data_IF_030077785365
#
_entry.id   IF_030077785365
#
_cell.length_a   1.000
_cell.length_b   1.000
_cell.length_c   1.000
_cell.angle_alpha   90.00
_cell.angle_beta   90.00
_cell.angle_gamma   90.00
#
_symmetry.space_group_name_H-M   'P 1'
#
loop_
_entity.id
_entity.type
_entity.pdbx_description
1 polymer ?
#
# COMPACT_ATOMS: atom_id res chain seq x y z
N UNK A 1 -1.82 1.95 -13.57
CA UNK A 1 -1.57 3.33 -12.71
C UNK A 1 -0.70 2.85 -11.38
N UNK A 2 -1.23 1.79 -10.26
CA UNK A 2 -1.03 1.27 -9.30
C UNK A 2 0.71 1.03 -8.95
N UNK A 3 0.89 -0.04 -10.21
CA UNK A 3 2.03 -0.79 -10.50
C UNK A 3 3.18 0.37 -10.91
N UNK A 4 3.03 1.43 -11.65
CA UNK A 4 3.57 2.82 -12.25
C UNK A 4 3.96 3.25 -11.16
N UNK A 5 2.97 3.92 -10.16
CA UNK A 5 3.29 4.55 -8.77
C UNK A 5 4.22 3.58 -7.90
N UNK A 6 3.75 2.25 -8.12
CA UNK A 6 4.35 1.76 -6.66
C UNK A 6 5.76 1.30 -7.20
N UNK A 7 6.30 1.24 -8.28
CA UNK A 7 7.64 0.93 -9.19
C UNK A 7 8.73 2.44 -8.94
N UNK A 8 8.33 3.22 -8.36
CA UNK A 8 8.34 4.19 -8.28
C UNK A 8 10.27 4.51 -7.76
N UNK A 9 10.49 3.65 -7.19
CA UNK A 9 12.10 3.62 -7.25
C UNK A 9 13.12 3.61 -8.32
N UNK A 10 12.19 2.25 -9.28
CA UNK A 10 12.65 3.04 -10.94
C UNK A 10 12.78 4.27 -11.22
N UNK A 11 11.52 4.70 -11.42
CA UNK A 11 11.13 6.11 -11.67
C UNK A 11 12.39 7.34 -10.66
N UNK A 12 12.74 7.06 -9.76
CA UNK A 12 13.46 7.73 -9.17
C UNK A 12 14.89 7.44 -9.60
N UNK A 13 15.18 6.46 -10.00
CA UNK A 13 16.93 6.68 -10.43
C UNK A 13 17.01 6.87 -11.82
N UNK A 14 15.94 7.20 -12.55
CA UNK A 14 16.08 8.12 -13.71
C UNK A 14 15.87 9.43 -13.61
N UNK A 15 15.36 9.71 -12.31
CA UNK A 15 15.42 11.59 -11.99
C UNK A 15 16.82 12.10 -11.20
N UNK A 16 17.53 11.03 -11.25
CA UNK A 16 18.93 11.15 -10.76
C UNK A 16 19.17 11.85 -9.22
N UNK A 17 17.53 12.58 -8.42
CA UNK A 17 17.44 12.52 -7.26
C UNK A 17 18.05 11.66 -5.93
N UNK A 18 18.77 11.36 -4.87
CA UNK A 18 18.48 10.58 -3.99
C UNK A 18 17.35 10.82 -3.11
N UNK A 19 16.52 10.54 -3.48
CA UNK A 19 14.74 10.81 -2.55
C UNK A 19 15.06 9.85 -1.52
N UNK A 20 15.24 9.59 -0.58
CA UNK A 20 14.74 9.10 0.01
C UNK A 20 13.57 7.56 0.07
N UNK A 21 13.83 6.34 -0.38
CA UNK A 21 13.07 5.49 -0.10
C UNK A 21 11.56 5.52 0.68
N UNK A 22 12.05 5.76 1.78
CA UNK A 22 11.41 5.73 2.98
C UNK A 22 10.09 7.00 3.07
N UNK A 23 10.84 8.04 2.90
CA UNK A 23 9.65 9.52 1.88
C UNK A 23 8.41 8.64 1.26
N UNK A 24 8.42 8.34 0.06
CA UNK A 24 8.09 7.54 -1.02
C UNK A 24 7.16 6.89 -0.75
N UNK A 25 7.55 5.77 0.74
CA UNK A 25 6.71 4.91 1.55
C UNK A 25 5.43 5.55 2.10
N UNK A 26 6.20 6.46 3.12
CA UNK A 26 5.36 7.58 3.78
C UNK A 26 4.10 8.14 3.14
N UNK A 27 4.20 8.74 1.72
CA UNK A 27 3.23 9.34 0.81
C UNK A 27 2.46 8.30 0.40
N UNK A 28 3.03 7.18 0.40
CA UNK A 28 2.17 5.69 -0.09
C UNK A 28 0.63 5.53 0.74
N UNK A 29 1.24 5.47 2.00
CA UNK A 29 0.47 5.71 3.44
C UNK A 29 -0.60 6.52 3.69
N UNK A 30 -0.92 7.99 2.69
CA UNK A 30 -1.75 8.83 3.02
C UNK A 30 -2.67 8.22 2.25
N UNK A 31 -2.96 6.74 1.07
CA UNK A 31 -3.95 6.26 0.57
C UNK A 31 -5.37 5.93 1.44
N UNK A 32 -4.70 4.87 2.84
CA UNK A 32 -6.07 5.01 3.71
C UNK A 32 -6.90 6.35 4.11
N UNK A 33 -6.30 7.51 4.10
CA UNK A 33 -7.18 8.62 3.95
C UNK A 33 -7.53 8.59 2.65
N UNK A 34 -7.08 8.71 1.82
CA UNK A 34 -8.20 8.94 0.53
C UNK A 34 -9.05 8.24 0.40
N UNK A 35 -9.07 6.95 0.97
CA UNK A 35 -10.16 5.90 0.66
C UNK A 35 -10.87 6.10 1.88
N UNK A 36 -10.90 6.38 3.11
CA UNK A 36 -11.77 6.81 3.87
C UNK A 36 -12.53 8.08 3.81
N UNK A 37 -11.96 9.14 3.15
CA UNK A 37 -12.88 10.23 2.26
C UNK A 37 -13.30 9.93 1.13
N UNK A 38 -12.92 8.86 0.40
CA UNK A 38 -13.77 8.72 -0.58
C UNK A 38 -15.01 7.71 -0.24
N UNK A 39 -15.27 6.92 1.04
CA UNK A 39 -16.18 6.25 1.31
C UNK A 39 -17.08 7.05 1.92
N UNK A 40 -16.58 8.36 2.96
CA UNK A 40 -17.24 9.26 3.55
C UNK A 40 -18.07 10.14 2.70
N UNK A 41 -17.61 9.91 1.31
CA UNK A 41 -18.46 11.11 0.47
C UNK A 41 -19.44 10.09 -0.32
N UNK A 42 -18.85 9.45 -0.54
CA UNK A 42 -20.10 8.29 -1.21
C UNK A 42 -21.22 7.58 -0.43
N UNK A 43 -20.96 7.52 0.78
CA UNK A 43 -21.91 7.01 2.14
C UNK A 43 -22.84 7.85 1.90
N UNK A 44 -22.36 9.35 2.08
CA UNK A 44 -23.23 10.78 2.86
C UNK A 44 -23.13 10.66 4.07
N UNK A 45 -21.84 10.05 4.73
CA UNK A 45 -21.87 10.06 6.15
C UNK A 45 -21.07 10.67 6.60
N UNK A 46 -20.73 10.89 8.46
CA UNK A 46 -19.13 11.51 8.60
C UNK A 46 -18.94 10.29 9.13
N UNK A 47 -17.10 10.92 8.79
CA UNK A 47 -16.15 9.72 9.78
C UNK A 47 -16.48 9.47 10.54
N UNK A 48 -16.53 7.91 10.96
CA UNK A 48 -15.95 7.48 12.83
C UNK A 48 -15.12 7.88 13.15
N UNK A 49 -15.20 7.93 14.38
CA UNK A 49 -14.01 8.18 15.57
C UNK A 49 -12.98 7.18 15.17
N UNK A 50 -13.17 5.46 14.93
CA UNK A 50 -12.33 4.46 15.27
C UNK A 50 -11.75 4.73 13.77
N UNK A 51 -12.65 5.41 12.90
CA UNK A 51 -12.04 4.85 11.60
C UNK A 51 -10.77 6.35 11.15
N UNK A 52 -11.05 7.30 11.69
CA UNK A 52 -10.01 8.79 11.88
C UNK A 52 -9.02 8.64 12.70
N UNK A 53 -9.29 7.60 13.96
CA UNK A 53 -7.85 7.45 15.27
C UNK A 53 -7.23 5.82 14.23
N UNK A 54 -7.83 5.08 13.67
CA UNK A 54 -7.16 4.10 13.19
C UNK A 54 -6.29 4.41 12.20
N UNK A 55 -6.57 5.25 10.94
CA UNK A 55 -6.14 6.07 9.51
C UNK A 55 -5.09 7.55 10.26
N UNK A 56 -5.16 7.86 11.45
CA UNK A 56 -4.01 8.66 11.90
C UNK A 56 -3.06 7.72 12.74
N UNK A 57 -3.18 6.86 13.31
CA UNK A 57 -2.59 6.12 13.94
C UNK A 57 -1.51 5.01 12.74
N UNK A 58 -1.95 4.77 11.94
CA UNK A 58 -0.86 3.99 10.17
C UNK A 58 -0.46 5.19 9.70
N UNK A 59 -1.15 6.62 9.41
CA UNK A 59 -0.07 7.42 9.04
C UNK A 59 1.17 8.02 10.35
N UNK A 60 0.88 7.88 11.47
CA UNK A 60 1.52 8.38 12.08
C UNK A 60 2.58 7.25 12.56
N UNK A 61 2.41 6.02 12.50
CA UNK A 61 3.29 4.74 12.50
C UNK A 61 4.41 4.63 11.43
N UNK A 62 3.77 4.66 10.33
CA UNK A 62 4.40 4.93 8.81
C UNK A 62 5.55 5.63 8.87
N UNK A 63 5.21 7.15 9.28
CA UNK A 63 6.15 8.52 9.45
C UNK A 63 7.17 8.04 10.30
N UNK A 64 6.76 7.47 11.58
CA UNK A 64 7.64 7.09 12.47
C UNK A 64 8.85 5.68 11.95
N UNK A 65 8.41 4.70 11.25
CA UNK A 65 9.16 3.88 11.46
C UNK A 65 10.22 4.44 9.67
N UNK A 66 9.64 5.41 8.54
CA UNK A 66 10.52 5.74 7.83
C UNK A 66 11.42 6.60 7.95
N UNK A 67 10.89 8.16 8.53
CA UNK A 67 11.52 9.05 8.89
C UNK A 67 12.30 8.97 10.45
N UNK A 68 12.28 8.17 11.16
CA UNK A 68 12.93 8.44 12.35
C UNK A 68 12.76 9.52 13.12
N UNK A 69 11.56 10.16 13.10
CA UNK A 69 11.73 11.60 13.79
C UNK A 69 12.95 12.41 12.73
N UNK A 70 13.72 12.00 12.10
CA UNK A 70 14.82 13.01 11.72
C UNK A 70 14.26 14.12 10.60
N UNK A 71 14.22 15.00 11.14
CA UNK A 71 13.28 16.19 9.86
C UNK A 71 14.23 17.03 9.27
N UNK A 72 15.53 16.72 9.58
CA UNK A 72 16.71 17.71 8.90
C UNK A 72 17.26 16.76 7.98
N UNK A 73 17.04 15.71 7.62
CA UNK A 73 17.25 14.84 6.47
C UNK A 73 16.48 14.67 5.38
N UNK A 74 15.68 15.39 5.69
CA UNK A 74 14.09 15.40 4.75
C UNK A 74 14.66 16.27 3.60
N UNK A 75 15.36 16.06 2.72
CA UNK A 75 15.06 16.90 1.71
C UNK A 75 14.22 16.27 0.43
N UNK A 76 13.03 17.29 0.61
CA UNK A 76 11.72 16.76 -0.43
C UNK A 76 12.05 17.76 -1.46
N UNK A 77 12.57 16.61 -2.07
CA UNK A 77 12.36 17.20 -3.72
C UNK A 77 10.73 17.26 -4.37
N UNK A 78 10.44 18.47 -4.55
CA UNK A 78 8.89 18.71 -5.42
C UNK A 78 8.37 17.15 -6.22
N UNK A 79 9.53 16.96 -6.77
CA UNK A 79 8.71 15.87 -7.93
C UNK A 79 9.01 14.57 -6.93
N UNK A 80 9.47 14.37 -6.05
CA UNK A 80 8.94 13.10 -5.68
C UNK A 80 7.83 13.11 -4.42
N UNK A 81 7.10 14.48 -4.07
CA UNK A 81 5.77 14.51 -3.83
C UNK A 81 4.80 14.40 -4.44
N UNK A 82 5.04 15.08 -5.70
CA UNK A 82 4.02 14.87 -6.56
C UNK A 82 4.09 13.28 -6.93
N UNK A 83 5.18 12.44 -7.47
CA UNK A 83 4.90 10.93 -7.41
C UNK A 83 4.60 10.23 -6.29
N UNK A 84 4.89 10.78 -5.17
CA UNK A 84 4.39 10.14 -3.96
C UNK A 84 2.75 9.85 -3.58
N UNK A 85 2.43 10.77 -3.77
CA UNK A 85 0.85 11.38 -3.75
C UNK A 85 -0.10 10.67 -4.80
N UNK A 86 0.51 10.88 -6.16
CA UNK A 86 -0.30 10.05 -7.09
C UNK A 86 -0.13 8.68 -7.06
N UNK A 87 1.32 7.78 -6.51
CA UNK A 87 0.93 6.60 -5.77
C UNK A 87 -0.22 6.65 -4.63
N UNK A 88 -0.34 7.24 -3.75
CA UNK A 88 -1.17 7.25 -3.37
C UNK A 88 -2.73 6.93 -3.62
N UNK A 89 -3.03 7.83 -4.96
CA UNK A 89 -4.09 7.83 -5.18
C UNK A 89 -4.30 6.80 -6.39
N UNK A 90 -3.37 6.12 -6.63
CA UNK A 90 -3.05 5.51 -7.74
C UNK A 90 -3.82 3.57 -6.79
N UNK A 91 -3.15 4.26 -5.90
CA UNK A 91 -3.06 2.68 -4.51
C UNK A 91 -4.69 2.49 -4.24
N UNK A 92 -5.36 3.97 -3.80
CA UNK A 92 -7.08 4.29 -2.98
C UNK A 92 -7.90 3.49 -4.54
N UNK A 93 -7.44 3.97 -5.59
CA UNK A 93 -8.30 3.66 -7.08
C UNK A 93 -8.25 2.36 -7.31
N UNK A 94 -7.45 1.32 -7.16
CA UNK A 94 -6.72 0.16 -7.09
C UNK A 94 -7.61 -0.45 -6.31
N UNK A 95 -7.52 -0.19 -4.96
CA UNK A 95 -8.16 -0.45 -3.98
C UNK A 95 -9.78 -0.87 -4.22
N UNK A 96 -10.63 0.42 -4.30
CA UNK A 96 -12.09 0.93 -4.76
C UNK A 96 -12.59 -0.17 -5.94
N UNK A 97 -11.61 0.44 -6.57
CA UNK A 97 -12.27 0.23 -8.39
C UNK A 97 -13.13 -1.44 -8.66
N UNK A 98 -11.80 -1.90 -8.69
CA UNK A 98 -11.74 -3.34 -8.68
C UNK A 98 -13.38 -3.95 -8.12
N UNK A 99 -13.59 -3.75 -7.00
CA UNK A 99 -14.74 -4.41 -6.16
C UNK A 99 -15.83 -4.68 -6.47
N UNK A 100 -16.21 -3.80 -6.92
CA UNK A 100 -17.76 -4.11 -8.06
C UNK A 100 -17.81 -5.00 -9.02
N UNK A 101 -16.51 -4.97 -10.20
CA UNK A 101 -15.90 -5.96 -10.95
C UNK A 101 -16.01 -7.71 -10.85
N UNK A 102 -15.21 -7.56 -9.04
CA UNK A 102 -14.58 -8.97 -8.82
C UNK A 102 -15.99 -9.58 -8.33
N UNK A 103 -16.74 -8.46 -7.90
CA UNK A 103 -18.47 -9.35 -7.69
C UNK A 103 -19.09 -10.08 -8.92
N UNK A 104 -18.74 -9.07 -9.72
CA UNK A 104 -19.54 -9.55 -11.08
C UNK A 104 -19.12 -10.94 -11.92
N UNK A 105 -17.33 -10.53 -12.14
CA UNK A 105 -16.81 -11.10 -13.12
C UNK A 105 -15.83 -12.04 -12.60
N UNK A 106 -15.57 -12.39 -10.96
CA UNK A 106 -14.38 -13.25 -10.20
C UNK A 106 -13.34 -12.20 -10.45
N UNK A 107 -12.46 -12.47 -9.61
CA UNK A 107 -11.34 -11.90 -9.11
C UNK A 107 -10.21 -12.02 -10.15
N UNK A 108 -9.65 -13.64 -10.75
CA UNK A 108 -8.88 -14.23 -11.15
C UNK A 108 -8.21 -12.99 -12.50
N UNK A 109 -9.33 -13.10 -13.44
CA UNK A 109 -9.94 -12.35 -14.72
C UNK A 109 -9.67 -10.77 -14.52
N UNK A 110 -9.86 -9.51 -13.42
CA UNK A 110 -9.99 -9.06 -12.85
C UNK A 110 -8.29 -8.22 -13.10
N UNK A 111 -7.90 -8.97 -12.21
CA UNK A 111 -6.56 -8.80 -11.82
C UNK A 111 -5.60 -9.25 -13.08
N UNK A 112 -5.71 -10.01 -13.65
CA UNK A 112 -5.09 -10.35 -14.23
C UNK A 112 -5.33 -9.42 -15.44
N UNK A 113 -6.09 -9.21 -15.81
CA UNK A 113 -6.24 -7.95 -17.02
C UNK A 113 -5.59 -6.74 -16.52
N UNK A 114 -6.04 -5.92 -15.06
CA UNK A 114 -5.44 -5.14 -14.81
C UNK A 114 -3.65 -4.88 -14.80
N UNK A 115 -3.40 -6.21 -14.55
CA UNK A 115 -2.00 -6.81 -14.49
C UNK A 115 -1.37 -6.33 -16.08
N UNK A 116 -1.82 -7.04 -16.92
CA UNK A 116 -1.52 -6.90 -18.50
C UNK A 116 -1.08 -5.72 -18.78
N UNK A 117 -2.70 -4.84 -18.91
CA UNK A 117 -2.77 -3.02 -19.12
C UNK A 117 -1.91 -2.40 -18.49
N UNK A 118 -1.54 -2.96 -17.51
CA UNK A 118 -0.61 -1.66 -16.44
C UNK A 118 1.08 -2.04 -16.58
N UNK A 119 0.88 -3.12 -16.95
CA UNK A 119 2.35 -4.04 -17.76
C UNK A 119 2.87 -3.59 -19.58
N UNK A 120 2.09 -3.00 -19.79
CA UNK A 120 2.10 -3.08 -21.40
C UNK A 120 2.43 -1.23 -21.14
N UNK A 121 1.59 -0.42 -20.11
CA UNK A 121 1.62 0.94 -20.31
C UNK A 121 3.05 1.29 -19.99
N UNK A 122 3.62 0.52 -18.64
CA UNK A 122 4.64 0.38 -18.10
C UNK A 122 6.16 0.24 -18.90
N UNK A 123 5.68 -0.60 -19.56
CA UNK A 123 6.82 -1.32 -20.80
C UNK A 123 6.72 0.11 -21.85
N UNK A 124 5.93 0.57 -21.95
CA UNK A 124 6.13 1.79 -23.43
C UNK A 124 6.91 2.46 -22.35
N UNK A 125 6.56 3.04 -21.44
CA UNK A 125 7.19 4.33 -20.38
C UNK A 125 8.49 4.06 -20.08
N UNK A 126 8.97 2.54 -19.54
CA UNK A 126 10.10 2.30 -19.15
C UNK A 126 11.23 1.64 -19.83
N UNK A 127 10.83 1.78 -21.23
CA UNK A 127 11.54 0.99 -22.37
C UNK A 127 12.32 -0.23 -22.10
N UNK A 128 11.71 -1.35 -20.92
CA UNK A 128 13.19 -2.93 -20.65
C UNK A 128 14.22 -2.88 -21.15
N UNK A 129 13.81 -3.09 -22.54
CA UNK A 129 14.47 -4.00 -23.79
C UNK A 129 15.95 -2.77 -24.07
N UNK A 130 15.69 -1.38 -23.84
CA UNK A 130 17.26 -1.30 -23.33
C UNK A 130 18.59 -1.02 -22.12
N UNK A 131 17.67 -1.91 -21.67
CA UNK A 131 18.09 -2.45 -20.37
C UNK A 131 19.15 -3.34 -20.36
N UNK A 132 20.73 -3.50 -20.50
CA UNK A 132 21.42 -4.64 -21.26
C UNK A 132 21.30 -5.52 -19.62
N UNK A 133 20.67 -6.26 -20.00
CA UNK A 133 20.44 -7.76 -18.81
C UNK A 133 21.71 -9.02 -19.52
N UNK A 134 22.58 -9.60 -18.14
CA UNK A 134 22.71 -10.72 -18.48
C UNK A 134 21.71 -11.71 -18.29
N UNK A 135 21.71 -12.73 -18.98
CA UNK A 135 20.61 -13.43 -18.60
C UNK A 135 21.24 -14.84 -18.26
N UNK A 136 21.31 -15.31 -16.99
CA UNK A 136 21.24 -16.51 -16.50
C UNK A 136 20.19 -16.93 -15.70
N UNK A 137 20.19 -18.62 -15.52
CA UNK A 137 19.25 -19.73 -14.59
C UNK A 137 18.74 -19.05 -13.42
N UNK A 138 19.72 -18.20 -12.89
CA UNK A 138 19.54 -17.65 -11.29
C UNK A 138 18.51 -16.00 -11.26
N UNK A 139 18.81 -15.57 -12.67
CA UNK A 139 17.61 -14.49 -12.72
C UNK A 139 16.43 -14.95 -13.20
N UNK A 140 16.05 -16.09 -14.07
CA UNK A 140 15.16 -16.70 -14.27
C UNK A 140 14.37 -17.45 -13.03
N UNK A 141 14.83 -17.74 -11.99
CA UNK A 141 14.35 -18.20 -10.83
C UNK A 141 14.18 -17.35 -10.01
N UNK A 142 14.66 -15.87 -9.76
CA UNK A 142 14.19 -14.92 -9.29
C UNK A 142 13.75 -14.07 -9.78
N UNK A 143 13.37 -13.63 -10.80
CA UNK A 143 12.03 -13.56 -12.04
C UNK A 143 10.87 -13.67 -11.45
N UNK A 144 11.14 -15.10 -11.68
CA UNK A 144 9.33 -16.22 -11.40
C UNK A 144 9.36 -15.94 -10.26
N UNK A 145 10.35 -16.09 -9.06
CA UNK A 145 9.76 -15.58 -7.61
C UNK A 145 8.65 -14.51 -7.72
N UNK A 146 9.82 -13.27 -7.76
CA UNK A 146 9.01 -11.93 -7.77
C UNK A 146 7.69 -12.02 -8.89
N UNK A 147 7.37 -12.61 -9.57
CA UNK A 147 6.19 -12.42 -10.60
C UNK A 147 5.34 -13.40 -10.02
N UNK A 148 5.31 -14.56 -9.88
CA UNK A 148 4.43 -15.41 -8.64
C UNK A 148 4.00 -15.15 -7.72
N UNK A 149 4.52 -14.95 -6.54
CA UNK A 149 4.96 -14.86 -5.12
C UNK A 149 4.97 -13.40 -5.19
N UNK A 150 5.35 -12.47 -5.28
CA UNK A 150 5.54 -11.23 -5.13
C UNK A 150 4.53 -10.09 -5.69
N UNK A 151 4.42 -10.97 -6.84
CA UNK A 151 2.96 -10.33 -7.87
C UNK A 151 1.73 -10.99 -7.48
N UNK A 152 1.57 -11.91 -8.20
CA UNK A 152 0.35 -12.43 -8.47
C UNK A 152 -0.64 -12.95 -7.58
N UNK A 153 0.35 -14.08 -6.75
CA UNK A 153 -0.29 -14.08 -5.41
C UNK A 153 -0.56 -12.85 -4.87
N UNK A 154 0.00 -12.41 -4.22
CA UNK A 154 0.29 -11.03 -3.69
C UNK A 154 -1.21 -10.10 -3.49
N UNK A 155 -1.39 -9.66 -4.98
CA UNK A 155 -2.30 -8.90 -5.58
C UNK A 155 -3.82 -9.47 -5.43
N UNK A 156 -3.40 -10.69 -5.96
CA UNK A 156 -4.86 -11.47 -5.41
C UNK A 156 -5.52 -11.88 -4.50
N UNK A 157 -4.21 -11.98 -3.44
CA UNK A 157 -4.81 -12.24 -1.79
C UNK A 157 -5.49 -10.77 -1.46
N UNK A 158 -4.77 -9.60 -1.76
CA UNK A 158 -4.71 -8.60 -0.92
C UNK A 158 -6.53 -7.80 -1.88
N UNK A 159 -6.50 -8.12 -3.12
CA UNK A 159 -8.14 -8.20 -3.71
C UNK A 159 -9.20 -8.93 -2.88
N UNK A 160 -8.87 -10.22 -2.78
CA UNK A 160 -9.89 -11.26 -2.38
C UNK A 160 -10.03 -10.78 -0.29
N UNK A 161 -9.14 -10.35 -0.09
CA UNK A 161 -9.10 -9.94 1.36
C UNK A 161 -9.90 -8.31 1.26
N UNK A 162 -9.86 -7.75 0.42
CA UNK A 162 -10.52 -6.31 0.46
C UNK A 162 -11.80 -6.65 -0.20
N UNK A 163 -12.40 -7.55 -0.86
CA UNK A 163 -13.54 -7.98 -1.17
C UNK A 163 -14.47 -8.70 -0.50
N UNK A 164 -13.98 -8.53 0.97
CA UNK A 164 -14.87 -9.41 2.22
C UNK A 164 -14.49 -8.14 3.43
N UNK A 165 -13.70 -7.77 3.52
CA UNK A 165 -13.91 -6.53 4.77
C UNK A 165 -13.55 -5.08 4.64
N UNK A 166 -13.76 -4.77 3.20
CA UNK A 166 -14.12 -3.61 2.58
C UNK A 166 -12.84 -2.96 2.12
N UNK A 167 -13.00 -1.86 1.42
CA UNK A 167 -11.34 -0.88 1.08
C UNK A 167 -10.78 -0.08 1.80
N UNK A 168 -11.73 0.60 3.44
CA UNK A 168 -10.83 1.09 4.02
C UNK A 168 -9.82 -0.18 5.00
N UNK A 169 -11.02 -0.75 5.48
CA UNK A 169 -9.88 -1.80 6.82
C UNK A 169 -8.89 -2.74 5.79
N UNK A 170 -9.13 -3.02 4.68
CA UNK A 170 -8.05 -3.92 3.60
C UNK A 170 -6.94 -3.02 3.65
N UNK A 171 -7.39 -1.39 3.57
CA UNK A 171 -6.05 -0.63 3.00
C UNK A 171 -5.14 -0.63 4.35
N UNK A 172 -6.16 -0.39 5.65
CA UNK A 172 -5.40 -0.81 6.78
C UNK A 172 -4.31 -1.33 7.09
N UNK A 173 -5.19 -3.09 6.81
CA UNK A 173 -4.56 -4.11 6.71
C UNK A 173 -3.40 -4.15 6.21
N UNK A 174 -3.20 -4.02 5.02
CA UNK A 174 -2.27 -3.86 4.00
C UNK A 174 -0.72 -2.73 4.81
N UNK A 175 -1.01 -2.05 5.68
CA UNK A 175 0.28 -0.95 6.62
C UNK A 175 0.93 -2.01 7.57
N UNK A 176 0.30 -3.22 7.39
CA UNK A 176 1.39 -4.40 8.21
C UNK A 176 2.73 -4.81 7.48
N UNK A 177 2.82 -4.16 6.03
CA UNK A 177 3.49 -4.38 5.37
C UNK A 177 5.07 -4.16 5.72
N UNK A 178 5.25 -3.11 5.82
CA UNK A 178 5.83 -2.04 6.70
C UNK A 178 6.89 -2.82 7.68
N UNK A 179 5.92 -3.46 8.69
CA UNK A 179 6.45 -4.15 10.05
C UNK A 179 6.53 -5.41 9.35
N UNK A 180 5.66 -6.06 8.78
CA UNK A 180 6.84 -7.75 8.12
C UNK A 180 7.97 -7.66 7.23
N UNK A 181 8.01 -6.38 6.25
CA UNK A 181 9.28 -5.98 6.02
C UNK A 181 10.82 -5.70 7.05
N UNK A 182 10.50 -4.97 7.99
CA UNK A 182 11.24 -4.81 8.76
C UNK A 182 11.82 -6.16 9.69
N UNK A 183 11.06 -6.69 10.43
CA UNK A 183 10.96 -8.07 11.05
C UNK A 183 11.80 -9.27 9.92
N UNK A 184 11.37 -9.16 8.63
CA UNK A 184 11.69 -9.79 7.64
C UNK A 184 13.58 -9.41 7.32
N UNK A 185 13.52 -8.19 7.10
CA UNK A 185 15.06 -7.59 6.85
C UNK A 185 16.01 -7.78 8.52
N UNK A 186 15.26 -7.90 9.56
CA UNK A 186 16.31 -8.06 10.66
C UNK A 186 16.43 -9.56 10.98
N UNK A 187 15.48 -10.31 10.58
CA UNK A 187 15.87 -11.83 10.46
C UNK A 187 16.92 -12.54 9.92
N UNK A 188 17.19 -11.21 8.25
CA UNK A 188 17.89 -12.35 7.46
C UNK A 188 19.10 -10.98 7.25
N UNK A 189 18.99 -10.09 7.47
CA UNK A 189 20.18 -8.84 7.25
C UNK A 189 20.98 -8.27 8.28
N UNK A 190 20.10 -9.19 9.28
CA UNK A 190 20.39 -8.51 10.88
C UNK A 190 20.90 -7.46 11.22
N UNK A 191 19.68 -6.40 10.34
CA UNK A 191 19.33 -4.88 10.51
C UNK A 191 19.26 -4.78 12.07
N UNK A 192 18.82 -4.03 12.54
CA UNK A 192 19.30 -3.51 14.37
C UNK A 192 17.89 -2.73 14.12
N UNK A 193 17.11 -3.01 15.21
CA UNK A 193 15.91 -1.94 14.99
C UNK A 193 16.01 -0.70 16.27
N UNK A 194 15.36 0.32 15.43
CA UNK A 194 15.57 1.34 16.22
C UNK A 194 14.37 1.61 17.16
N UNK A 195 14.06 2.54 17.96
CA UNK A 195 13.27 2.93 18.96
C UNK A 195 11.82 3.44 18.52
N UNK A 196 12.01 4.09 17.34
CA UNK A 196 11.36 4.31 16.31
C UNK A 196 10.80 3.49 15.58
N UNK A 197 11.62 2.80 15.14
CA UNK A 197 10.74 1.57 14.58
C UNK A 197 9.84 0.48 15.33
N UNK A 198 10.09 0.55 16.19
CA UNK A 198 9.14 -0.17 17.25
C UNK A 198 7.96 0.66 17.57
N UNK A 199 7.29 1.79 17.78
CA UNK A 199 6.71 3.22 18.46
C UNK A 199 6.16 2.62 17.05
N UNK A 200 6.61 3.13 15.61
CA UNK A 200 5.99 2.68 14.31
C UNK A 200 4.59 1.34 14.38
N UNK A 201 5.58 0.20 14.62
CA UNK A 201 5.10 -0.84 14.40
C UNK A 201 3.57 -0.84 15.71
N UNK A 202 3.91 -0.79 16.65
CA UNK A 202 2.82 -0.54 17.78
C UNK A 202 1.75 0.38 16.99
N UNK A 203 2.20 1.18 16.44
CA UNK A 203 1.15 2.69 16.02
C UNK A 203 0.02 1.67 15.21
N UNK A 204 1.01 1.08 14.22
CA UNK A 204 0.32 0.09 12.68
C UNK A 204 -0.52 -1.30 13.38
N UNK A 205 0.29 -1.56 13.99
CA UNK A 205 -0.50 -3.33 15.08
C UNK A 205 -1.66 -2.65 15.94
N UNK A 206 -2.06 -1.39 16.48
CA UNK A 206 -3.20 -1.34 17.16
C UNK A 206 -3.87 -0.53 16.11
N UNK A 207 -3.51 0.19 15.20
CA UNK A 207 -4.89 0.35 13.74
C UNK A 207 -5.84 -0.46 13.93
N UNK A 208 -4.85 -2.04 13.20
CA UNK A 208 -5.85 -3.16 13.02
C UNK A 208 -7.31 -3.57 13.31
N UNK A 209 -6.75 -3.61 14.90
CA UNK A 209 -7.77 -4.26 15.91
C UNK A 209 -8.99 -3.39 16.46
N UNK A 210 -8.50 -1.66 16.32
CA UNK A 210 -9.17 -0.76 15.58
C UNK A 210 -10.32 -0.59 14.99
N UNK A 211 -10.17 -0.92 14.05
CA UNK A 211 -10.87 -0.69 12.68
C UNK A 211 -12.11 -1.90 13.05
N UNK A 212 -11.34 -3.13 12.95
CA UNK A 212 -12.01 -4.48 13.22
C UNK A 212 -12.68 -4.14 14.47
N UNK A 213 -12.82 -4.11 15.37
CA UNK A 213 -13.64 -3.83 16.68
C UNK A 213 -14.69 -2.82 16.03
N UNK A 214 -14.39 -1.44 15.54
CA UNK A 214 -14.72 -0.47 15.70
C UNK A 214 -15.96 -0.62 14.56
N UNK A 215 -16.04 -1.58 13.45
CA UNK A 215 -16.81 -1.77 12.34
C UNK A 215 -17.85 -2.98 13.08
N UNK A 216 -17.54 -4.10 13.57
CA UNK A 216 -18.18 -4.95 14.36
C UNK A 216 -19.11 -4.09 15.59
N UNK A 217 -19.10 -3.15 16.02
CA UNK A 217 -19.63 -2.30 17.08
C UNK A 217 -20.44 -1.70 16.47
N UNK A 218 -20.31 -1.02 15.10
CA UNK A 218 -20.71 -0.20 14.39
C UNK A 218 -22.19 -1.06 13.85
N UNK A 219 -21.36 -2.29 13.34
CA UNK A 219 -22.75 -3.03 12.23
C UNK A 219 -23.82 -4.13 13.78
N UNK A 220 -23.44 -3.77 15.29
CA UNK A 220 -24.27 -4.38 16.05
C UNK A 220 -25.36 -3.40 16.20
N UNK A 221 -24.39 -2.02 16.49
CA UNK A 221 -25.67 -1.07 16.67
C UNK A 221 -26.52 -0.65 15.50
N UNK A 222 -26.12 -0.80 14.59
CA UNK A 222 -27.01 -0.87 13.06
C UNK A 222 -28.15 -1.54 13.03
N UNK A 223 -27.50 -3.11 13.66
CA UNK A 223 -28.97 -3.94 13.83
C UNK A 223 -30.10 -3.84 14.85
N UNK A 224 -29.41 -3.11 16.22
CA UNK A 224 -30.44 -2.71 17.28
C UNK A 224 -31.31 -2.19 16.69
N UNK A 225 -30.68 -1.11 15.92
CA UNK A 225 -31.74 0.01 15.95
C UNK A 225 -33.22 -0.10 14.41
N UNK A 226 -33.17 -1.61 13.97
CA UNK A 226 -33.61 -1.95 12.65
C UNK A 226 -34.91 -2.95 13.19
N UNK A 227 -35.17 -2.93 14.91
CA UNK A 227 -36.12 -3.78 15.18
C UNK A 227 -36.87 -2.84 16.02
#
# INVERSE_FOLDING_TARGET
VALICNSTPVCYGAVGTPTNAAFATVLSYTAPVMILVYTVVKEHRAPRLYELAAVLLVALGAFSCATQFKLGALHIAPPALIWGLLSAVAFAFYTITPQKLIREYSLLPIVGWGMILGGIVLAFLCRPWTVAVTVNAHLFIMLAGVIFLGTICSFCFYQAGVSIVGGLAGSILSAAEPVTSVIISTLLLHVLFTPFDLAGFVMILTAIPLIAVGEHWSEKHAASLSI
#
